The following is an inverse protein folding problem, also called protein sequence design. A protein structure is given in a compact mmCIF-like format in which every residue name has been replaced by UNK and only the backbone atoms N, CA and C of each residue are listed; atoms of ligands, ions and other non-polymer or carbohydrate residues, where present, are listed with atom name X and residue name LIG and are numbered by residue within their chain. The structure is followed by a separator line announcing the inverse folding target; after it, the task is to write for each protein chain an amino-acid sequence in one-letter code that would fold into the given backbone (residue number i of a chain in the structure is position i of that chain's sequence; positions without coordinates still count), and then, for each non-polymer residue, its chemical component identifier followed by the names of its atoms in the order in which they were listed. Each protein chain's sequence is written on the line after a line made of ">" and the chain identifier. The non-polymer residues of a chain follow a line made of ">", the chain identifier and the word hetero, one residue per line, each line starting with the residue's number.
data_IF_355152017540
#
_entry.id   IF_355152017540
#
_cell.length_a   1.000
_cell.length_b   1.000
_cell.length_c   1.000
_cell.angle_alpha   90.00
_cell.angle_beta   90.00
_cell.angle_gamma   90.00
#
_symmetry.space_group_name_H-M   'P 1'
#
loop_
_entity.id
_entity.type
_entity.pdbx_description
1 polymer ?
#
# COMPACT_ATOMS: atom_id res chain seq x y z
N UNK A 1 0.23 16.67 -8.40
CA UNK A 1 -0.53 16.39 -7.69
C UNK A 1 -0.50 16.33 -6.21
N UNK A 2 -1.41 16.34 -5.53
CA UNK A 2 -1.28 16.41 -4.07
C UNK A 2 -2.18 14.94 -3.56
N UNK A 3 -1.25 14.29 -2.77
CA UNK A 3 -2.09 12.81 -2.40
C UNK A 3 -2.91 13.58 -1.07
N UNK A 4 -4.28 12.63 -0.54
CA UNK A 4 -5.08 12.82 0.72
C UNK A 4 -4.82 11.63 1.77
N UNK A 5 -5.63 10.28 0.76
CA UNK A 5 -5.41 9.39 1.89
C UNK A 5 -5.12 8.10 0.64
N UNK A 6 -5.05 7.49 1.53
CA UNK A 6 -4.72 5.77 0.54
C UNK A 6 -5.73 4.77 1.44
N UNK A 7 -6.80 4.55 1.19
CA UNK A 7 -7.49 3.48 1.62
C UNK A 7 -7.33 1.98 1.46
N UNK A 8 -7.77 1.12 2.20
CA UNK A 8 -7.33 -0.46 2.11
C UNK A 8 -8.63 -0.90 3.00
N UNK A 9 -9.56 -1.90 1.70
CA UNK A 9 -10.37 -2.66 1.96
C UNK A 9 -9.92 -3.94 2.00
N UNK A 10 -10.54 -4.90 2.92
CA UNK A 10 -10.23 -6.60 2.42
C UNK A 10 -11.68 -7.12 2.53
N UNK A 11 -12.46 -7.84 1.60
CA UNK A 11 -13.72 -8.27 1.94
C UNK A 11 -14.80 -6.62 1.99
N UNK A 12 -14.69 -5.55 1.21
CA UNK A 12 -15.49 -4.59 1.65
C UNK A 12 -15.15 -3.96 2.94
N UNK A 13 -14.50 -4.65 3.65
CA UNK A 13 -14.13 -3.66 5.21
C UNK A 13 -12.92 -3.04 5.38
N UNK A 14 -13.30 -1.81 6.10
CA UNK A 14 -12.16 -1.03 6.25
C UNK A 14 -10.80 -1.72 6.92
N UNK A 15 -9.86 -1.54 6.46
CA UNK A 15 -8.51 -2.27 7.25
C UNK A 15 -7.69 -1.47 7.38
N UNK A 16 -7.06 -0.47 6.64
CA UNK A 16 -6.68 0.71 6.83
C UNK A 16 -6.86 2.13 6.13
N UNK A 17 -6.65 3.25 6.61
CA UNK A 17 -6.91 4.31 6.18
C UNK A 17 -5.44 5.10 6.07
N UNK A 18 -4.57 5.38 5.29
CA UNK A 18 -3.60 5.86 6.10
C UNK A 18 -3.64 8.30 4.98
N UNK A 19 -3.61 8.78 6.17
CA UNK A 19 -3.59 10.13 5.60
C UNK A 19 -2.75 10.98 4.75
N UNK A 20 -2.32 11.20 4.37
CA UNK A 20 -1.00 12.23 3.90
C UNK A 20 -1.19 12.99 4.13
N UNK A 21 -0.11 14.07 5.30
CA UNK A 21 -0.12 15.39 5.68
C UNK A 21 0.80 16.28 4.59
N UNK A 22 0.50 17.31 4.51
CA UNK A 22 1.87 18.31 4.13
C UNK A 22 2.60 17.95 4.22
N UNK A 23 3.69 18.49 3.53
CA UNK A 23 4.75 18.52 3.52
C UNK A 23 6.05 17.03 3.36
N UNK A 24 6.97 16.68 4.81
CA UNK A 24 7.21 15.36 4.24
C UNK A 24 6.51 13.94 5.36
N UNK A 25 6.16 13.16 4.86
CA UNK A 25 5.51 11.90 5.11
C UNK A 25 6.63 10.97 5.63
N UNK A 26 6.37 10.05 6.18
CA UNK A 26 7.34 9.07 7.12
C UNK A 26 6.84 7.45 7.51
N UNK A 27 7.27 6.83 6.53
CA UNK A 27 6.65 5.58 6.52
C UNK A 27 7.62 4.86 7.18
N UNK A 28 7.81 4.26 9.03
CA UNK A 28 8.56 4.25 9.89
C UNK A 28 8.16 2.80 10.56
N UNK A 29 9.22 2.05 11.11
CA UNK A 29 8.78 0.67 11.80
C UNK A 29 8.42 1.41 13.20
N UNK A 30 7.32 1.38 13.84
CA UNK A 30 7.18 1.27 15.51
C UNK A 30 7.63 0.06 16.04
N UNK A 31 8.74 0.26 16.76
CA UNK A 31 9.70 -0.62 17.70
C UNK A 31 8.42 -1.19 18.80
N UNK A 32 8.28 -2.08 18.78
CA UNK A 32 7.23 -2.96 19.90
C UNK A 32 8.57 -3.61 20.33
N UNK A 33 8.85 -3.94 21.85
CA UNK A 33 9.48 -4.32 23.06
C UNK A 33 9.47 -5.59 22.87
N UNK A 34 10.13 -6.36 21.94
CA UNK A 34 10.42 -7.69 21.42
C UNK A 34 10.07 -8.51 20.29
N UNK A 35 10.16 -7.95 18.96
CA UNK A 35 10.08 -8.39 18.20
C UNK A 35 11.15 -7.48 17.03
N UNK A 36 11.67 -8.15 15.97
CA UNK A 36 12.96 -7.36 14.98
C UNK A 36 12.49 -6.07 14.38
N UNK A 37 13.28 -4.85 15.38
CA UNK A 37 13.74 -3.74 13.96
C UNK A 37 14.14 -3.91 12.84
N UNK A 38 13.67 -4.94 11.81
CA UNK A 38 14.38 -5.97 10.73
C UNK A 38 13.93 -4.96 9.81
N UNK A 39 15.02 -5.21 8.77
CA UNK A 39 14.27 -5.42 7.27
C UNK A 39 13.21 -5.89 7.07
N UNK A 40 12.46 -5.81 5.53
CA UNK A 40 11.45 -6.72 4.94
C UNK A 40 9.54 -6.46 5.76
N UNK A 41 9.26 -5.88 7.04
CA UNK A 41 8.53 -5.30 7.71
C UNK A 41 7.33 -4.45 6.71
N UNK A 42 7.43 -4.48 5.73
CA UNK A 42 6.48 -3.91 5.10
C UNK A 42 6.22 -2.39 4.89
N UNK A 43 7.33 -2.10 5.17
CA UNK A 43 7.65 -0.31 4.83
C UNK A 43 8.08 0.27 3.40
N UNK A 44 8.09 -0.85 2.28
CA UNK A 44 7.76 -0.22 1.06
C UNK A 44 6.77 -1.10 -0.03
N UNK A 45 5.60 -1.36 1.14
CA UNK A 45 4.50 -1.88 0.68
C UNK A 45 3.60 -0.65 0.09
N UNK A 46 3.96 0.31 0.61
CA UNK A 46 3.22 1.45 0.54
C UNK A 46 3.24 2.19 -0.79
N UNK A 47 4.49 1.75 -0.95
CA UNK A 47 5.00 2.56 -2.30
C UNK A 47 4.85 1.45 -3.47
N UNK A 48 4.47 0.60 -3.17
CA UNK A 48 4.38 -0.28 -4.10
C UNK A 48 2.80 -0.66 -4.86
N UNK A 49 2.17 -0.37 -3.41
CA UNK A 49 0.48 0.32 -3.73
C UNK A 49 0.34 1.52 -4.74
N UNK A 50 1.00 2.39 -4.43
CA UNK A 50 0.99 3.52 -4.90
C UNK A 50 0.91 3.25 -6.89
N UNK A 51 2.29 2.78 -6.80
CA UNK A 51 3.29 1.69 -8.29
C UNK A 51 1.57 1.15 -8.83
N UNK A 52 1.15 0.64 -8.13
CA UNK A 52 -0.30 -0.43 -8.69
C UNK A 52 -1.37 0.31 -8.71
N UNK A 53 -1.31 1.62 -8.42
CA UNK A 53 -2.53 2.21 -8.53
C UNK A 53 -2.35 3.38 -9.69
N UNK A 54 -1.05 3.64 -10.06
CA UNK A 54 -0.04 3.96 -11.08
C UNK A 54 -0.34 3.02 -12.78
N UNK A 55 -1.01 2.19 -12.62
CA UNK A 55 -0.59 1.16 -13.70
C UNK A 55 0.22 0.43 -13.52
N UNK A 56 1.09 0.06 -12.93
CA UNK A 56 2.01 -1.40 -12.54
C UNK A 56 0.85 -2.21 -12.27
N UNK A 57 2.31 -3.72 -12.97
CA UNK A 57 1.27 -5.03 -12.51
C UNK A 57 1.09 -5.07 -11.36
N UNK A 58 1.10 -4.88 -10.29
CA UNK A 58 0.98 -5.04 -8.88
C UNK A 58 1.37 -6.31 -8.07
N UNK A 59 2.32 -7.06 -9.47
CA UNK A 59 3.57 -8.35 -9.00
C UNK A 59 4.32 -8.06 -7.51
N UNK A 60 4.77 -6.81 -7.55
CA UNK A 60 5.51 -6.61 -6.67
C UNK A 60 5.09 -6.53 -5.42
N UNK A 61 4.06 -6.45 -5.26
CA UNK A 61 2.95 -6.18 -4.18
C UNK A 61 3.51 -7.63 -2.99
N UNK A 62 3.68 -8.53 -3.78
CA UNK A 62 4.14 -9.67 -3.01
C UNK A 62 5.02 -10.45 -3.95
N UNK A 63 5.78 -10.34 -4.26
CA UNK A 63 7.14 -10.79 -4.98
C UNK A 63 8.29 -9.70 -4.31
N UNK A 64 9.25 -10.49 -3.61
CA UNK A 64 10.06 -10.17 -3.06
C UNK A 64 11.49 -10.32 -3.81
N UNK A 65 11.48 -8.64 -4.99
CA UNK A 65 12.93 -8.10 -5.38
C UNK A 65 14.37 -8.84 -4.71
N UNK A 66 14.66 -8.91 -3.55
CA UNK A 66 16.24 -9.32 -3.24
C UNK A 66 15.90 -10.62 -3.60
N UNK A 67 15.28 -11.67 -3.13
CA UNK A 67 14.99 -13.36 -3.19
C UNK A 67 14.51 -13.93 -4.57
N UNK A 68 14.29 -12.99 -5.65
CA UNK A 68 13.38 -13.34 -6.69
C UNK A 68 12.30 -14.73 -6.68
N UNK A 69 11.42 -14.22 -5.33
CA UNK A 69 10.49 -15.11 -4.58
C UNK A 69 9.12 -14.53 -4.11
N UNK A 70 8.34 -14.93 -4.56
CA UNK A 70 6.49 -14.68 -3.88
C UNK A 70 6.52 -14.94 -2.65
N UNK A 71 6.32 -13.89 -1.53
CA UNK A 71 5.96 -14.17 -0.15
C UNK A 71 4.50 -14.33 -0.02
N UNK A 72 4.57 -16.10 0.91
CA UNK A 72 3.93 -16.56 0.49
C UNK A 72 2.47 -16.19 1.43
N UNK A 73 2.64 -15.27 2.31
CA UNK A 73 1.75 -14.77 3.22
C UNK A 73 0.87 -13.83 2.56
N UNK A 74 1.49 -13.15 2.28
CA UNK A 74 0.78 -12.08 0.52
C UNK A 74 -0.06 -12.43 -0.26
N UNK A 75 0.19 -13.90 -0.58
CA UNK A 75 -0.24 -14.47 -1.71
C UNK A 75 -1.19 -15.21 -1.25
N UNK A 76 -1.62 -15.98 -0.06
CA UNK A 76 -2.68 -16.01 0.55
C UNK A 76 -3.43 -15.15 1.01
N UNK A 77 -2.73 -14.14 1.69
CA UNK A 77 -4.26 -13.07 1.81
C UNK A 77 -4.90 -12.58 0.29
N UNK A 78 -3.72 -12.47 -0.58
CA UNK A 78 -4.02 -11.97 -1.97
C UNK A 78 -5.74 -12.99 -2.46
N UNK A 79 -5.29 -14.41 -2.23
CA UNK A 79 -5.94 -15.38 -2.87
C UNK A 79 -7.32 -15.77 -2.11
N UNK A 80 -7.10 -15.54 -0.48
CA UNK A 80 -7.88 -15.66 0.25
C UNK A 80 -9.12 -14.80 0.28
N UNK A 81 -8.72 -13.51 -0.30
CA UNK A 81 -9.17 -11.98 0.34
C UNK A 81 -9.58 -11.36 -1.36
N UNK A 82 -10.74 -10.38 -1.41
CA UNK A 82 -10.60 -9.75 -2.55
C UNK A 82 -9.75 -8.22 -1.87
N UNK A 83 -8.88 -7.79 -1.81
CA UNK A 83 -8.31 -6.33 -1.56
C UNK A 83 -8.50 -5.36 -2.46
N UNK A 84 -8.84 -4.24 -1.95
CA UNK A 84 -9.55 -2.86 -2.93
C UNK A 84 -8.53 -2.01 -1.94
N UNK A 85 -7.81 -0.96 -3.03
CA UNK A 85 -6.82 0.14 -2.89
C UNK A 85 -7.35 1.52 -3.24
N UNK A 86 -7.54 2.18 -3.01
CA UNK A 86 -7.99 3.41 -3.68
C UNK A 86 -7.44 4.55 -2.87
N UNK A 87 -6.97 5.43 -3.50
CA UNK A 87 -6.03 6.21 -3.40
C UNK A 87 -6.97 7.83 -3.90
N UNK A 88 -7.28 8.58 -2.56
CA UNK A 88 -7.91 9.98 -2.80
C UNK A 88 -6.93 11.00 -3.10
N UNK A 89 -6.34 12.16 -4.11
CA UNK A 89 -5.79 12.97 -4.66
C UNK A 89 -6.45 14.20 -4.93
N UNK A 90 -5.89 15.49 -4.89
CA UNK A 90 -6.00 16.38 -5.87
C UNK A 90 -5.01 16.36 -6.81
N UNK A 91 -5.98 16.53 -8.39
CA UNK A 91 -5.42 16.64 -9.98
C UNK A 91 -4.10 18.20 -9.18
N UNK A 92 -3.05 18.55 -10.51
CA UNK A 92 -2.81 19.56 -10.65
C UNK A 92 -3.43 20.97 -10.21
N UNK A 93 -4.57 20.98 -11.68
CA UNK A 93 -5.80 22.11 -10.99
C UNK A 93 -6.46 22.00 -9.79
N UNK A 94 -6.13 21.33 -8.36
CA UNK A 94 -6.26 21.37 -7.39
C UNK A 94 -7.91 20.61 -7.21
N UNK A 95 -8.47 19.50 -8.63
CA UNK A 95 -9.64 19.16 -8.46
C UNK A 95 -9.52 17.82 -7.73
N UNK A 96 -10.37 17.70 -6.96
CA UNK A 96 -10.60 16.28 -6.63
C UNK A 96 -10.64 15.15 -7.57
N UNK A 97 -9.51 13.77 -7.54
CA UNK A 97 -10.10 12.85 -7.51
C UNK A 97 -9.76 11.44 -7.24
N UNK A 98 -9.93 10.21 -7.82
CA UNK A 98 -9.97 9.11 -7.13
C UNK A 98 -9.44 7.67 -8.21
N UNK A 99 -8.70 7.34 -7.37
CA UNK A 99 -8.29 5.79 -8.07
C UNK A 99 -8.31 4.67 -7.40
N UNK A 100 -8.81 3.68 -8.30
CA UNK A 100 -8.88 2.33 -7.26
C UNK A 100 -8.31 1.22 -8.25
N UNK A 101 -8.42 -0.09 -7.80
CA UNK A 101 -7.90 -1.37 -8.09
C UNK A 101 -8.31 -1.99 -7.30
N UNK A 102 -8.25 -3.18 -7.42
CA UNK A 102 -8.55 -4.58 -6.57
C UNK A 102 -7.28 -5.75 -7.48
N UNK A 103 -6.80 -6.19 -6.23
CA UNK A 103 -6.18 -7.74 -6.21
C UNK A 103 -6.24 -8.65 -5.69
#
# INVERSE_FOLDING_TARGET
>A
MRLNKLIILKNNTLVREVPFKDGLNLIINKRTSGKDSGNSVGKSTLSRVLDYLFMSSGHDIYHDAEFGKDIPEIVSLINDNVLKFTLDFNTVENKKAVVSRII
#
